data_IF_411873631880
#
_entry.id   IF_411873631880
#
_cell.length_a   1.000
_cell.length_b   1.000
_cell.length_c   1.000
_cell.angle_alpha   90.00
_cell.angle_beta   90.00
_cell.angle_gamma   90.00
#
_symmetry.space_group_name_H-M   'P 1'
#
loop_
_entity.id
_entity.type
_entity.pdbx_description
1 polymer ?
#
# COMPACT_ATOMS: atom_id res chain seq x y z
N UNK A 1 -20.72 -20.99 -11.56
CA UNK A 1 -20.04 -21.33 -13.20
C UNK A 1 -18.99 -21.25 -13.41
N UNK A 2 -18.01 -22.47 -14.04
CA UNK A 2 -16.64 -22.51 -14.89
C UNK A 2 -16.60 -21.55 -15.66
N UNK A 3 -15.88 -19.77 -15.27
CA UNK A 3 -15.69 -19.27 -16.29
C UNK A 3 -15.29 -20.16 -17.73
N UNK A 4 -15.38 -19.94 -19.25
CA UNK A 4 -15.05 -20.47 -20.04
C UNK A 4 -13.05 -20.41 -20.54
N UNK A 5 -13.09 -19.62 -19.44
CA UNK A 5 -11.30 -19.24 -19.63
C UNK A 5 -10.89 -20.37 -18.72
N UNK A 6 -11.25 -20.77 -17.28
CA UNK A 6 -10.84 -21.37 -16.27
C UNK A 6 -10.27 -23.11 -16.85
N UNK A 7 -11.08 -23.56 -17.68
CA UNK A 7 -10.15 -25.09 -18.73
C UNK A 7 -8.78 -24.21 -19.66
N UNK A 8 -9.01 -22.89 -20.29
CA UNK A 8 -7.64 -22.75 -21.00
C UNK A 8 -6.57 -22.63 -20.10
N UNK A 9 -6.48 -21.60 -18.58
CA UNK A 9 -5.27 -21.63 -18.05
C UNK A 9 -5.30 -22.54 -17.04
N UNK A 10 -5.74 -23.83 -16.95
CA UNK A 10 -5.38 -24.80 -16.42
C UNK A 10 -4.80 -25.93 -17.45
N UNK A 11 -4.97 -25.13 -18.58
CA UNK A 11 -4.55 -26.52 -19.74
C UNK A 11 -3.12 -25.36 -20.18
N UNK A 12 -2.95 -24.29 -20.13
CA UNK A 12 -1.65 -23.67 -20.12
C UNK A 12 -0.84 -23.54 -19.05
N UNK A 13 -1.36 -23.94 -17.94
CA UNK A 13 0.05 -24.00 -17.02
C UNK A 13 -0.73 -24.76 -15.81
N UNK A 14 -0.68 -25.72 -16.14
CA UNK A 14 -0.47 -26.79 -15.95
C UNK A 14 0.36 -27.20 -13.58
N UNK A 15 -0.01 -27.30 -12.90
CA UNK A 15 0.91 -27.42 -11.67
C UNK A 15 1.88 -28.61 -11.89
N UNK A 16 3.13 -28.42 -12.49
CA UNK A 16 4.53 -28.74 -12.95
C UNK A 16 5.62 -29.59 -11.14
N UNK A 17 5.31 -30.49 -11.39
CA UNK A 17 6.53 -31.06 -9.80
C UNK A 17 7.78 -31.60 -10.09
N UNK A 18 8.61 -31.60 -9.63
CA UNK A 18 10.13 -32.08 -9.77
C UNK A 18 11.35 -31.82 -10.76
N UNK A 19 11.84 -32.07 -11.66
CA UNK A 19 12.81 -31.35 -12.69
C UNK A 19 11.79 -30.52 -13.73
N UNK A 20 10.47 -31.24 -13.49
CA UNK A 20 9.81 -30.20 -15.01
C UNK A 20 9.58 -28.20 -14.56
N UNK A 21 9.49 -28.42 -13.67
CA UNK A 21 9.26 -27.28 -13.04
C UNK A 21 10.50 -26.33 -13.26
N UNK A 22 11.81 -26.82 -12.65
CA UNK A 22 13.01 -26.28 -13.12
C UNK A 22 13.24 -25.36 -14.42
N UNK A 23 12.48 -26.42 -15.31
CA UNK A 23 12.80 -25.98 -16.65
C UNK A 23 11.68 -25.15 -16.95
N UNK A 24 10.50 -25.42 -16.66
CA UNK A 24 9.42 -24.21 -16.87
C UNK A 24 9.76 -22.77 -16.50
N UNK A 25 10.23 -22.80 -15.01
CA UNK A 25 11.02 -21.77 -14.42
C UNK A 25 12.31 -20.95 -15.02
N UNK A 26 13.40 -21.95 -15.63
CA UNK A 26 14.34 -21.46 -16.39
C UNK A 26 13.69 -20.82 -17.71
N UNK A 27 12.66 -21.67 -18.50
CA UNK A 27 11.90 -21.06 -19.46
C UNK A 27 11.34 -20.03 -19.74
N UNK A 28 10.20 -19.90 -18.54
CA UNK A 28 9.55 -18.33 -18.06
C UNK A 28 10.94 -17.11 -17.91
N UNK A 29 11.66 -17.34 -17.10
CA UNK A 29 13.06 -16.65 -16.89
C UNK A 29 13.66 -15.75 -17.95
N UNK A 30 14.23 -17.10 -19.30
CA UNK A 30 14.49 -16.53 -20.30
C UNK A 30 13.56 -15.74 -21.50
N UNK A 31 12.55 -16.19 -21.45
CA UNK A 31 11.16 -15.22 -22.18
C UNK A 31 10.85 -14.18 -21.80
N UNK A 32 10.93 -14.11 -20.16
CA UNK A 32 11.07 -12.67 -19.46
C UNK A 32 12.45 -11.46 -19.75
N UNK A 33 14.02 -12.17 -20.06
CA UNK A 33 14.89 -11.75 -20.22
C UNK A 33 14.93 -11.46 -21.55
N UNK A 34 14.16 -12.02 -22.58
CA UNK A 34 14.18 -11.85 -23.77
C UNK A 34 13.34 -11.03 -24.23
N UNK A 35 11.95 -10.86 -23.85
CA UNK A 35 11.09 -9.95 -24.05
C UNK A 35 11.38 -8.64 -23.05
N UNK A 36 12.07 -8.20 -22.00
CA UNK A 36 12.64 -6.65 -21.67
C UNK A 36 13.52 -6.48 -22.26
N UNK A 37 14.58 -7.84 -23.04
CA UNK A 37 15.31 -7.01 -23.74
C UNK A 37 14.98 -6.47 -25.18
N UNK A 38 13.76 -6.86 -25.93
CA UNK A 38 13.00 -6.53 -26.67
C UNK A 38 12.24 -5.46 -26.91
N UNK A 39 11.47 -5.08 -25.60
CA UNK A 39 11.03 -4.00 -25.35
C UNK A 39 12.06 -2.51 -24.99
N UNK A 40 13.10 -2.92 -24.07
CA UNK A 40 14.08 -2.05 -24.04
C UNK A 40 14.89 -1.75 -25.12
N UNK A 41 14.92 -2.50 -26.55
CA UNK A 41 15.65 -2.06 -27.99
C UNK A 41 14.73 -1.61 -28.79
N UNK A 42 13.17 -2.05 -28.82
CA UNK A 42 11.97 -1.76 -29.66
C UNK A 42 11.54 -0.39 -28.66
N UNK A 43 11.21 -0.21 -27.79
CA UNK A 43 10.22 0.80 -26.81
C UNK A 43 11.18 2.48 -27.08
N UNK A 44 10.61 3.64 -28.04
CA UNK A 44 11.66 4.94 -27.72
C UNK A 44 11.13 4.82 -26.33
N UNK A 45 12.39 5.95 -25.65
CA UNK A 45 11.96 6.26 -24.21
C UNK A 45 11.19 7.11 -24.05
N UNK A 46 10.60 7.55 -25.05
CA UNK A 46 8.74 8.27 -24.72
C UNK A 46 7.84 7.74 -24.42
N UNK A 47 7.39 6.69 -25.05
CA UNK A 47 6.57 5.66 -24.70
C UNK A 47 6.84 4.41 -23.21
N UNK A 48 7.51 4.54 -22.76
CA UNK A 48 8.16 3.46 -21.64
C UNK A 48 7.19 3.88 -20.52
N UNK A 49 7.21 5.66 -20.18
CA UNK A 49 6.74 6.38 -19.13
C UNK A 49 5.23 5.75 -19.53
N UNK A 50 4.25 6.23 -20.33
CA UNK A 50 2.78 5.87 -20.75
C UNK A 50 2.53 4.22 -20.74
N UNK A 51 3.33 3.47 -20.88
CA UNK A 51 2.94 2.18 -21.08
C UNK A 51 3.18 1.88 -19.31
N UNK A 52 4.10 1.69 -18.94
CA UNK A 52 4.14 1.68 -17.32
C UNK A 52 3.22 1.87 -16.62
N UNK A 53 2.69 3.54 -16.50
CA UNK A 53 1.26 3.95 -16.43
C UNK A 53 0.22 2.82 -16.92
N UNK A 54 -0.31 2.91 -17.51
CA UNK A 54 -1.33 2.11 -17.99
C UNK A 54 -1.38 0.78 -17.29
N UNK A 55 -0.19 -0.09 -17.69
CA UNK A 55 0.00 -1.30 -16.98
C UNK A 55 -0.41 -1.00 -15.09
N UNK A 56 0.16 -0.45 -14.84
CA UNK A 56 0.11 0.06 -13.72
C UNK A 56 -1.48 1.02 -13.36
N UNK A 57 -1.97 0.96 -13.76
CA UNK A 57 -3.49 1.53 -14.14
C UNK A 57 -4.30 0.39 -14.03
N UNK A 58 -4.17 -0.17 -15.26
CA UNK A 58 -4.49 -1.40 -15.35
C UNK A 58 -4.93 -2.29 -14.10
N UNK A 59 -3.64 -2.48 -13.74
CA UNK A 59 -3.30 -3.60 -12.63
C UNK A 59 -4.14 -3.00 -11.00
N UNK A 60 -4.16 -1.83 -11.43
CA UNK A 60 -5.12 -0.96 -9.87
C UNK A 60 -6.93 -1.13 -10.25
N UNK A 61 -7.18 -0.98 -11.64
CA UNK A 61 -8.17 -0.61 -11.78
C UNK A 61 -8.83 -2.36 -11.86
N UNK A 62 -8.17 -3.69 -11.64
CA UNK A 62 -8.69 -4.73 -11.30
C UNK A 62 -9.66 -4.72 -10.45
N UNK A 63 -8.88 -4.45 -9.17
CA UNK A 63 -9.09 -4.82 -8.10
C UNK A 63 -10.12 -3.89 -7.57
N UNK A 64 -9.81 -2.14 -7.65
CA UNK A 64 -11.36 -1.71 -7.74
C UNK A 64 -12.38 -2.15 -8.47
N UNK A 65 -12.81 -2.67 -9.82
CA UNK A 65 -13.99 -2.90 -10.63
C UNK A 65 -14.21 -4.17 -9.86
N UNK A 66 -13.02 -5.30 -8.97
CA UNK A 66 -13.29 -6.62 -8.67
C UNK A 66 -14.31 -6.29 -7.20
N UNK A 67 -13.69 -5.25 -6.55
CA UNK A 67 -14.47 -4.95 -5.02
C UNK A 67 -15.84 -4.19 -5.12
N UNK A 68 -15.98 -3.12 -6.55
CA UNK A 68 -17.26 -2.43 -6.31
C UNK A 68 -18.55 -3.71 -7.44
N UNK A 69 -18.05 -4.65 -8.15
CA UNK A 69 -18.98 -5.21 -9.13
C UNK A 69 -19.91 -5.84 -8.07
N UNK A 70 -21.46 -5.93 -7.84
CA UNK A 70 -21.69 -6.92 -7.37
C UNK A 70 -21.98 -8.24 -7.55
N UNK A 71 -21.94 -9.02 -6.60
CA UNK A 71 -22.04 -10.19 -6.77
C UNK A 71 -23.59 -11.14 -6.74
N UNK A 72 -23.91 -11.77 -7.65
CA UNK A 72 -25.04 -12.37 -8.47
C UNK A 72 -25.56 -12.67 -7.03
N UNK A 73 -26.84 -12.98 -6.46
CA UNK A 73 -27.61 -13.75 -5.10
C UNK A 73 -27.25 -14.86 -5.93
N UNK A 74 -27.01 -16.09 -5.24
CA UNK A 74 -26.96 -17.05 -5.04
C UNK A 74 -25.38 -17.50 -5.80
N UNK A 75 -24.51 -16.69 -6.18
CA UNK A 75 -22.80 -16.96 -6.67
C UNK A 75 -21.83 -16.68 -5.56
N UNK A 76 -20.81 -17.59 -5.64
CA UNK A 76 -19.69 -16.80 -4.27
C UNK A 76 -19.01 -16.17 -4.94
N UNK A 77 -19.30 -14.96 -5.91
CA UNK A 77 -18.57 -14.22 -7.14
C UNK A 77 -18.55 -13.78 -8.04
N UNK A 78 -18.00 -12.70 -8.60
CA UNK A 78 -18.20 -12.08 -9.49
C UNK A 78 -17.36 -12.57 -11.01
N UNK A 79 -17.92 -11.91 -11.80
CA UNK A 79 -17.21 -12.15 -13.26
C UNK A 79 -15.90 -11.87 -13.13
N UNK A 80 -15.01 -11.32 -12.51
CA UNK A 80 -14.23 -11.15 -12.41
C UNK A 80 -12.87 -12.44 -10.96
N UNK A 81 -13.99 -13.10 -10.09
CA UNK A 81 -13.67 -13.39 -9.30
C UNK A 81 -12.77 -14.55 -9.49
N UNK A 82 -12.80 -15.29 -10.59
CA UNK A 82 -12.04 -16.45 -11.44
C UNK A 82 -10.65 -16.15 -11.75
N UNK A 83 -10.08 -14.90 -11.68
CA UNK A 83 -8.85 -14.11 -12.15
C UNK A 83 -8.25 -13.34 -11.27
N UNK A 84 -8.46 -13.66 -9.60
CA UNK A 84 -8.20 -13.13 -8.32
C UNK A 84 -6.94 -14.07 -7.96
N UNK A 85 -7.22 -15.32 -8.04
CA UNK A 85 -6.43 -16.25 -7.39
C UNK A 85 -5.30 -16.01 -8.51
N UNK A 86 -5.07 -16.35 -9.76
CA UNK A 86 -4.08 -16.18 -10.96
C UNK A 86 -3.45 -14.55 -10.55
N UNK A 87 -4.17 -13.30 -10.65
CA UNK A 87 -3.59 -11.97 -10.48
C UNK A 87 -2.95 -11.91 -9.37
N UNK A 88 -3.74 -12.61 -7.87
CA UNK A 88 -2.61 -12.76 -6.50
C UNK A 88 -1.86 -13.42 -6.72
N UNK A 89 -1.18 -14.25 -7.43
CA UNK A 89 -0.41 -15.31 -7.67
C UNK A 89 0.76 -14.32 -7.67
N UNK A 90 0.64 -13.42 -8.79
CA UNK A 90 1.63 -12.21 -9.78
C UNK A 90 1.87 -11.22 -8.58
N UNK A 91 1.22 -10.81 -7.77
CA UNK A 91 1.28 -10.02 -7.50
C UNK A 91 2.00 -10.39 -6.01
N UNK A 92 2.03 -11.51 -5.28
CA UNK A 92 2.71 -11.76 -4.16
C UNK A 92 3.94 -12.12 -4.93
N UNK A 93 4.35 -12.79 -6.03
CA UNK A 93 5.82 -12.35 -6.77
C UNK A 93 6.59 -11.32 -6.89
N UNK A 94 5.85 -10.51 -7.78
CA UNK A 94 6.40 -8.74 -7.58
C UNK A 94 6.48 -8.28 -6.12
N UNK A 95 5.60 -8.58 -5.63
CA UNK A 95 5.80 -8.04 -3.63
C UNK A 95 7.15 -8.56 -3.35
N UNK A 96 7.62 -9.70 -3.35
CA UNK A 96 8.86 -10.32 -2.95
C UNK A 96 10.11 -10.09 -3.67
N UNK A 97 9.86 -9.92 -5.22
CA UNK A 97 11.27 -8.90 -5.61
C UNK A 97 11.02 -7.64 -5.32
N UNK A 98 9.99 -7.15 -5.43
CA UNK A 98 9.85 -5.86 -4.71
C UNK A 98 10.57 -5.42 -3.23
N UNK A 99 10.09 -6.12 -2.76
CA UNK A 99 10.89 -6.05 -1.22
C UNK A 99 12.57 -6.00 -1.27
N UNK A 100 12.63 -7.03 -1.97
CA UNK A 100 14.41 -7.06 -1.93
C UNK A 100 14.85 -5.97 -3.20
N UNK A 101 14.28 -5.58 -4.50
CA UNK A 101 14.78 -4.51 -4.93
C UNK A 101 15.08 -3.67 -3.76
N UNK A 102 13.72 -2.99 -3.05
CA UNK A 102 14.01 -2.09 -1.44
C UNK A 102 14.84 -2.15 -0.73
N UNK A 103 15.21 -3.70 -0.31
CA UNK A 103 16.49 -3.65 0.70
C UNK A 103 17.75 -3.47 -0.23
N UNK A 104 18.05 -3.96 -1.40
CA UNK A 104 19.09 -3.70 -2.15
C UNK A 104 19.70 -2.27 -2.41
N UNK A 105 18.84 -1.38 -2.75
CA UNK A 105 18.44 0.09 -2.67
C UNK A 105 18.99 0.67 -1.32
N UNK A 106 18.61 0.41 -0.37
CA UNK A 106 18.89 1.05 0.66
C UNK A 106 20.37 0.75 1.46
N UNK A 107 20.59 -0.63 1.18
CA UNK A 107 21.68 -1.33 1.20
C UNK A 107 23.13 -0.13 0.55
N UNK A 108 22.77 -0.30 -0.76
CA UNK A 108 23.63 0.00 -1.89
C UNK A 108 23.67 1.58 -1.66
N UNK A 109 22.31 2.52 -1.26
CA UNK A 109 22.95 3.91 -1.53
C UNK A 109 23.31 4.08 0.15
N UNK A 110 22.77 3.86 0.84
CA UNK A 110 23.00 4.17 2.42
C UNK A 110 24.58 3.71 2.81
N UNK A 111 25.01 2.28 2.62
CA UNK A 111 26.18 2.01 2.52
C UNK A 111 27.10 2.86 1.96
N UNK A 112 27.31 3.04 0.36
CA UNK A 112 28.06 3.85 0.50
C UNK A 112 28.17 5.16 0.54
N UNK A 113 26.99 5.79 1.53
CA UNK A 113 26.67 7.37 1.92
C UNK A 113 28.21 6.73 3.59
N UNK A 114 27.81 5.52 3.73
CA UNK A 114 28.82 5.51 5.25
C UNK A 114 30.10 5.09 5.12
N UNK A 115 30.11 4.18 4.10
CA UNK A 115 31.64 3.97 3.27
C UNK A 115 32.14 5.30 2.90
N UNK A 116 31.84 5.86 2.42
CA UNK A 116 32.38 7.20 1.96
C UNK A 116 32.23 8.49 3.08
N UNK A 117 32.30 8.50 4.29
CA UNK A 117 31.59 8.79 4.99
C UNK A 117 31.29 10.57 4.85
N UNK A 118 30.14 10.47 4.00
CA UNK A 118 29.17 11.46 2.94
C UNK A 118 29.00 12.35 4.29
N UNK A 119 28.21 13.63 4.21
CA UNK A 119 27.42 14.54 4.90
C UNK A 119 26.06 13.71 5.37
N UNK A 120 25.63 13.55 6.58
CA UNK A 120 24.49 12.54 6.88
C UNK A 120 24.81 11.10 6.90
N UNK A 121 26.23 10.25 6.86
CA UNK A 121 26.86 9.48 7.25
C UNK A 121 25.99 8.37 8.67
N UNK A 122 26.03 9.25 9.63
CA UNK A 122 25.53 9.02 10.81
C UNK A 122 23.88 8.21 10.78
N UNK A 123 23.35 9.23 10.16
CA UNK A 123 21.77 8.53 10.10
C UNK A 123 21.88 7.53 9.23
N UNK A 124 22.61 7.25 8.16
CA UNK A 124 22.84 6.16 7.14
C UNK A 124 22.97 5.12 8.26
N UNK A 125 23.97 5.31 9.11
CA UNK A 125 24.29 4.05 9.85
C UNK A 125 23.53 3.30 10.87
N UNK A 126 22.38 4.05 11.42
CA UNK A 126 21.53 4.17 12.33
C UNK A 126 20.30 3.74 11.25
N UNK A 127 20.44 3.41 10.28
CA UNK A 127 19.25 3.27 9.37
C UNK A 127 19.57 1.46 9.16
N UNK A 128 21.26 1.07 8.57
CA UNK A 128 21.66 0.03 8.32
C UNK A 128 21.46 -0.47 9.60
N UNK A 129 22.06 -0.37 10.61
CA UNK A 129 22.22 -0.91 11.62
C UNK A 129 20.87 -1.43 12.76
N UNK A 130 19.53 -0.35 12.49
CA UNK A 130 18.32 -0.48 12.58
C UNK A 130 17.61 -1.91 11.71
N UNK A 131 17.96 -1.70 10.69
CA UNK A 131 17.37 -2.94 9.37
C UNK A 131 18.05 -4.24 9.85
N UNK A 132 19.78 -4.32 9.95
CA UNK A 132 19.84 -5.53 10.57
C UNK A 132 19.47 -6.16 11.69
N UNK A 133 19.23 -5.59 13.12
CA UNK A 133 18.75 -5.77 14.31
C UNK A 133 17.26 -6.01 14.10
N UNK A 134 16.59 -5.50 13.36
CA UNK A 134 15.23 -6.03 13.23
C UNK A 134 15.08 -7.08 12.44
N UNK A 135 15.38 -7.20 11.11
CA UNK A 135 15.63 -9.02 10.48
C UNK A 135 15.90 -9.42 10.97
N UNK A 136 17.50 -9.56 12.29
CA UNK A 136 18.17 -10.75 13.13
C UNK A 136 17.17 -11.06 13.92
N UNK A 137 16.63 -10.12 14.57
CA UNK A 137 15.25 -10.21 16.36
C UNK A 137 13.94 -10.57 15.42
N UNK A 138 13.46 -10.53 14.42
CA UNK A 138 12.30 -10.73 13.47
C UNK A 138 12.15 -12.40 13.47
N UNK A 139 13.40 -12.80 12.54
CA UNK A 139 14.12 -14.11 12.02
C UNK A 139 13.98 -15.28 13.24
N UNK A 140 15.30 -14.38 14.21
CA UNK A 140 15.60 -15.31 15.42
C UNK A 140 14.64 -15.41 16.59
N UNK A 141 14.17 -14.15 16.85
CA UNK A 141 13.06 -14.41 17.85
C UNK A 141 11.45 -14.03 17.81
N UNK A 142 10.94 -14.60 16.99
CA UNK A 142 9.75 -13.84 16.64
C UNK A 142 8.78 -13.62 18.00
N UNK A 143 8.82 -14.36 18.85
CA UNK A 143 7.88 -14.51 19.52
C UNK A 143 8.57 -13.75 21.03
N UNK A 144 9.87 -13.21 21.14
CA UNK A 144 10.72 -12.69 21.81
C UNK A 144 9.78 -11.13 22.69
N UNK A 145 9.62 -11.27 23.45
CA UNK A 145 9.50 -9.51 24.47
C UNK A 145 10.29 -8.27 23.50
N UNK A 146 11.87 -8.87 23.24
CA UNK A 146 12.90 -7.89 22.57
C UNK A 146 12.42 -7.51 21.36
N UNK A 147 11.54 -8.56 20.25
CA UNK A 147 11.23 -8.50 19.25
C UNK A 147 10.16 -7.54 19.60
N UNK A 148 9.03 -7.72 19.85
CA UNK A 148 7.59 -7.25 20.32
C UNK A 148 7.83 -5.90 20.76
N UNK A 149 9.14 -5.82 21.78
CA UNK A 149 9.54 -3.93 22.13
C UNK A 149 9.75 -3.28 20.49
N UNK A 150 11.10 -4.13 19.68
CA UNK A 150 11.35 -3.30 18.68
C UNK A 150 10.09 -2.76 17.48
N UNK A 151 9.29 -3.75 17.80
CA UNK A 151 8.16 -3.63 16.53
C UNK A 151 7.03 -2.81 17.17
N UNK A 152 6.81 -2.94 18.35
CA UNK A 152 5.73 -1.82 18.51
C UNK A 152 5.84 -0.52 19.51
N UNK A 153 6.97 -0.20 19.84
CA UNK A 153 7.02 0.50 21.06
C UNK A 153 8.53 1.38 20.31
N UNK A 154 9.35 0.94 19.10
CA UNK A 154 10.30 1.19 18.51
C UNK A 154 10.13 1.43 16.65
N UNK A 155 9.36 0.67 16.19
CA UNK A 155 9.03 0.64 14.76
C UNK A 155 7.88 1.75 14.33
N UNK A 156 6.85 1.41 15.18
CA UNK A 156 5.65 1.96 15.29
C UNK A 156 5.41 3.52 15.79
N UNK A 157 6.58 3.59 16.89
CA UNK A 157 6.59 5.24 16.74
C UNK A 157 7.01 5.77 15.81
N UNK A 158 8.18 5.99 14.74
CA UNK A 158 9.19 5.74 14.46
C UNK A 158 8.20 6.25 12.93
N UNK A 159 7.20 5.29 12.50
CA UNK A 159 6.01 5.69 11.21
C UNK A 159 4.84 6.53 12.04
N UNK A 160 4.47 6.43 13.47
CA UNK A 160 3.85 7.30 13.80
C UNK A 160 4.18 8.98 13.78
N UNK A 161 5.61 8.99 13.62
CA UNK A 161 6.35 10.51 14.02
C UNK A 161 5.92 10.83 12.51
N UNK A 162 6.31 9.50 11.56
CA UNK A 162 6.70 10.30 10.25
C UNK A 162 5.21 10.39 9.53
N UNK A 163 4.53 9.99 9.77
CA UNK A 163 2.73 9.96 9.24
C UNK A 163 2.20 11.19 10.14
N UNK A 164 2.70 11.67 11.53
CA UNK A 164 2.57 13.16 12.56
C UNK A 164 3.14 14.01 11.56
N UNK A 165 4.56 14.20 11.20
CA UNK A 165 4.90 15.15 10.50
C UNK A 165 4.09 15.65 8.72
N UNK A 166 3.86 14.24 8.35
CA UNK A 166 3.08 14.45 7.10
C UNK A 166 2.02 14.83 7.11
N UNK A 167 1.08 14.48 8.19
CA UNK A 167 0.04 15.26 8.48
C UNK A 167 -0.54 16.62 8.61
N UNK A 168 0.96 17.34 9.57
CA UNK A 168 1.02 18.67 9.92
C UNK A 168 1.35 19.24 8.83
N UNK A 169 1.98 18.65 7.47
CA UNK A 169 2.60 19.57 6.74
C UNK A 169 1.77 19.95 5.61
N UNK A 170 0.51 18.74 5.23
CA UNK A 170 -0.34 18.49 4.43
C UNK A 170 -1.65 19.70 5.23
N UNK A 171 -1.52 19.37 6.40
CA UNK A 171 -2.19 20.40 7.24
C UNK A 171 -2.11 21.73 6.96
N UNK A 172 -1.21 22.29 7.31
CA UNK A 172 -0.53 23.39 7.10
C UNK A 172 -0.50 24.15 5.87
N UNK A 173 -0.42 23.19 4.69
CA UNK A 173 -0.29 23.67 3.33
C UNK A 173 -1.67 23.88 2.87
N UNK A 174 -2.93 23.14 3.43
CA UNK A 174 -4.25 23.30 2.97
C UNK A 174 -4.37 24.26 3.64
N UNK A 175 -4.07 24.57 5.31
CA UNK A 175 -4.98 26.19 5.91
C UNK A 175 -4.24 27.15 4.55
N UNK A 176 -3.21 26.83 4.66
CA UNK A 176 -2.20 28.27 3.53
C UNK A 176 -3.14 28.31 2.33
N UNK A 177 -3.41 27.04 1.65
CA UNK A 177 -4.12 27.26 0.57
C UNK A 177 -5.99 27.57 0.58
N UNK A 178 -6.32 27.18 1.31
CA UNK A 178 -7.94 27.77 1.20
C UNK A 178 -8.49 28.70 2.40
N UNK A 179 -7.34 29.62 3.48
CA UNK A 179 -7.58 30.45 3.57
C UNK A 179 -7.43 32.01 3.18
N UNK A 180 -6.70 32.05 1.72
CA UNK A 180 -6.49 33.22 1.03
C UNK A 180 -7.63 33.19 -0.10
N UNK A 181 -8.83 32.78 -0.28
CA UNK A 181 -9.63 32.30 -1.17
C UNK A 181 -11.15 32.78 -1.34
N UNK A 182 -12.09 32.45 0.00
CA UNK A 182 -12.92 32.78 0.26
C UNK A 182 -14.01 32.70 1.80
N UNK A 183 -15.07 33.38 2.06
CA UNK A 183 -15.68 32.77 3.18
C UNK A 183 -16.03 31.89 2.95
N UNK A 184 -16.73 30.87 2.05
CA UNK A 184 -17.04 29.64 1.32
C UNK A 184 -15.92 28.68 1.22
N UNK A 185 -14.60 29.13 0.94
CA UNK A 185 -13.37 28.07 0.90
C UNK A 185 -13.21 27.69 2.45
N UNK A 186 -13.63 28.66 3.21
CA UNK A 186 -13.28 28.62 4.83
C UNK A 186 -14.67 27.74 5.49
N UNK A 187 -15.64 27.73 5.33
CA UNK A 187 -16.85 26.84 5.27
C UNK A 187 -16.45 25.42 4.94
N UNK A 188 -16.21 25.26 3.59
CA UNK A 188 -15.38 24.04 3.44
C UNK A 188 -14.63 23.40 4.08
N UNK A 189 -13.69 24.34 4.72
CA UNK A 189 -12.81 23.43 5.29
C UNK A 189 -13.16 23.23 6.55
N UNK A 190 -13.95 24.28 7.19
CA UNK A 190 -14.57 23.80 8.77
C UNK A 190 -15.14 22.61 8.48
N UNK A 191 -16.20 22.74 7.61
CA UNK A 191 -17.16 21.17 7.69
C UNK A 191 -16.25 19.98 7.21
N UNK A 192 -15.19 19.97 6.41
CA UNK A 192 -14.32 19.03 6.73
C UNK A 192 -13.73 18.53 7.16
N UNK A 193 -13.05 19.43 8.67
CA UNK A 193 -12.15 19.45 9.93
C UNK A 193 -13.38 18.94 10.33
N UNK A 194 -14.50 18.88 10.75
CA UNK A 194 -15.33 18.33 11.58
C UNK A 194 -15.78 17.18 10.99
N UNK A 195 -15.74 16.59 9.52
CA UNK A 195 -15.90 15.14 9.14
C UNK A 195 -14.85 14.69 9.75
N UNK A 196 -13.46 14.82 9.08
CA UNK A 196 -12.50 14.65 9.67
C UNK A 196 -12.37 14.00 11.21
N UNK A 197 -12.67 15.00 11.88
CA UNK A 197 -12.61 14.90 13.40
C UNK A 197 -13.68 13.46 14.17
N UNK A 198 -14.77 13.38 13.23
CA UNK A 198 -16.15 12.55 13.43
C UNK A 198 -15.63 10.64 13.34
N UNK A 199 -14.85 11.13 11.98
CA UNK A 199 -14.01 9.73 12.14
C UNK A 199 -13.12 9.01 12.68
N UNK A 200 -12.36 9.59 13.46
CA UNK A 200 -11.20 9.70 14.08
C UNK A 200 -11.74 9.56 15.65
N UNK A 201 -11.22 8.19 16.55
CA UNK A 201 -11.58 7.88 18.01
C UNK A 201 -11.24 8.96 19.27
N UNK A 202 -10.18 9.86 18.55
CA UNK A 202 -10.27 11.22 19.39
C UNK A 202 -11.65 12.36 19.29
N UNK A 203 -12.06 12.50 18.05
CA UNK A 203 -13.11 13.29 18.10
C UNK A 203 -14.50 12.15 18.50
N UNK A 204 -14.36 11.03 18.42
CA UNK A 204 -15.50 10.36 19.53
C UNK A 204 -15.74 10.74 20.33
N UNK A 205 -14.59 10.47 21.32
CA UNK A 205 -13.92 10.56 22.63
C UNK A 205 -14.59 12.20 22.82
N UNK A 206 -14.33 13.37 22.32
CA UNK A 206 -14.85 14.74 22.53
C UNK A 206 -16.23 14.60 23.27
N UNK A 207 -17.33 13.81 22.17
CA UNK A 207 -18.56 13.87 22.16
C UNK A 207 -18.80 12.86 23.17
N UNK A 208 -18.40 11.95 23.86
CA UNK A 208 -18.66 10.66 24.33
C UNK A 208 -19.55 11.25 25.80
N UNK A 209 -19.21 12.23 26.03
CA UNK A 209 -20.32 12.63 27.01
C UNK A 209 -21.87 12.81 26.72
N UNK A 210 -21.89 13.06 25.38
CA UNK A 210 -23.65 13.39 24.41
C UNK A 210 -24.29 12.16 24.22
N UNK A 211 -25.58 11.33 24.94
CA UNK A 211 -26.34 11.12 24.40
C UNK A 211 -26.23 9.81 23.49
N UNK A 212 -25.68 8.57 22.91
CA UNK A 212 -25.85 8.19 21.79
C UNK A 212 -27.30 8.12 21.01
N UNK A 213 -28.54 8.17 21.01
CA UNK A 213 -29.70 8.41 20.17
C UNK A 213 -30.89 8.60 21.43
N UNK A 214 -31.66 9.66 20.30
CA UNK A 214 -33.17 9.74 20.97
C UNK A 214 -33.45 11.19 21.14
N UNK A 215 -32.22 11.57 21.57
CA UNK A 215 -32.46 13.22 22.18
C UNK A 215 -31.74 14.11 21.20
N UNK A 216 -32.51 15.17 20.51
CA UNK A 216 -32.17 16.27 19.75
C UNK A 216 -30.54 16.63 20.04
N UNK A 217 -30.36 16.48 21.25
CA UNK A 217 -28.55 16.81 21.58
C UNK A 217 -27.75 15.91 21.13
N UNK A 218 -27.70 14.46 20.64
CA UNK A 218 -26.86 13.53 20.20
C UNK A 218 -26.93 13.91 18.30
N UNK A 219 -27.69 14.46 17.85
CA UNK A 219 -27.40 15.35 17.06
C UNK A 219 -25.65 16.28 16.54
N UNK A 220 -25.48 16.81 17.89
CA UNK A 220 -24.07 17.36 18.04
C UNK A 220 -22.62 16.60 18.27
N UNK A 221 -23.08 15.05 18.55
CA UNK A 221 -21.89 13.94 18.26
C UNK A 221 -21.62 14.55 16.97
N UNK A 222 -20.05 14.56 16.75
CA UNK A 222 -19.02 14.19 15.84
C UNK A 222 -19.19 13.21 14.96
N UNK A 223 -19.60 12.14 15.40
CA UNK A 223 -19.55 10.67 14.94
C UNK A 223 -21.24 11.39 13.96
N UNK A 224 -22.44 11.21 14.51
CA UNK A 224 -23.55 12.01 13.56
C UNK A 224 -23.53 13.07 12.72
N UNK A 225 -22.73 14.35 13.14
CA UNK A 225 -22.67 14.91 12.06
C UNK A 225 -22.02 14.40 10.87
N UNK A 226 -20.79 14.24 11.18
CA UNK A 226 -19.81 13.54 10.04
C UNK A 226 -20.51 12.46 9.30
N UNK A 227 -21.55 11.74 9.68
CA UNK A 227 -22.42 10.79 8.66
C UNK A 227 -23.73 11.53 8.31
N UNK A 228 -23.73 12.63 8.62
CA UNK A 228 -25.10 13.55 7.45
C UNK A 228 -23.94 14.48 6.42
N UNK A 229 -23.22 14.61 6.92
CA UNK A 229 -21.95 15.45 5.89
C UNK A 229 -21.53 14.72 4.18
N UNK A 230 -20.91 13.32 5.11
CA UNK A 230 -21.01 12.37 3.44
C UNK A 230 -22.35 12.01 2.96
#
# INVERSE_FOLDING_TARGET
>A
MDSPISPLLSRLFPPQQGAMLYVALAGAALFSIVVIFILARVMPARLRRPVIAACTFLAGLFYVTEFFLPVKQGEEGNMLTFAVPTVGNIANVLVGFTLGLGVFSLIRVHGANVAKMKSGWENSLVLLLGMVVMTVAGIGFPDSTFYRSLFRDVLNSFDAAMFAVLAFFIISAAYRAFRIRSAEATLLMLSALVVMLGQIPIGQYLTSGLPEKGEFVSLFRLDNISNWLL
#
